data_IF_970637825086
#
_entry.id   IF_970637825086
#
_cell.length_a   1.000
_cell.length_b   1.000
_cell.length_c   1.000
_cell.angle_alpha   90.00
_cell.angle_beta   90.00
_cell.angle_gamma   90.00
#
_symmetry.space_group_name_H-M   'P 1'
#
loop_
_entity.id
_entity.type
_entity.pdbx_description
1 polymer ?
#
# COMPACT_ATOMS: atom_id res chain seq x y z
N UNK A 1 14.31 -7.88 12.98
CA UNK A 1 14.00 -7.46 11.47
C UNK A 1 12.30 -6.51 11.90
N UNK A 2 12.18 -5.59 10.63
CA UNK A 2 10.89 -4.93 11.12
C UNK A 2 9.26 -5.62 10.76
N UNK A 3 8.77 -5.78 11.93
CA UNK A 3 6.97 -5.86 11.56
C UNK A 3 6.26 -5.06 10.99
N UNK A 4 5.72 -4.95 10.47
CA UNK A 4 4.78 -4.49 9.52
C UNK A 4 3.81 -4.88 9.13
N UNK A 5 2.69 -4.54 9.12
CA UNK A 5 1.30 -4.40 8.55
C UNK A 5 1.17 -3.27 7.28
N UNK A 6 0.63 -3.54 6.25
CA UNK A 6 0.79 -2.99 5.02
C UNK A 6 -0.84 -2.72 4.52
N UNK A 7 -1.34 -1.54 4.57
CA UNK A 7 -2.73 -1.13 4.12
C UNK A 7 -2.60 -0.50 2.86
N UNK A 8 -3.23 -0.94 1.62
CA UNK A 8 -3.33 -0.08 0.26
C UNK A 8 -4.65 -0.64 -0.40
N UNK A 9 -5.60 0.84 -0.54
CA UNK A 9 -6.86 1.07 -1.03
C UNK A 9 -7.15 2.09 -2.10
N UNK A 10 -6.03 2.28 -2.04
CA UNK A 10 -6.74 3.92 -3.49
C UNK A 10 -6.98 3.53 -4.37
N UNK A 11 -6.94 2.33 -4.94
CA UNK A 11 -6.86 1.87 -6.25
C UNK A 11 -8.48 0.72 -6.17
N UNK A 12 -8.80 0.10 -7.36
CA UNK A 12 -9.92 -0.80 -7.58
C UNK A 12 -9.45 -2.21 -6.52
N UNK A 13 -8.08 -2.29 -6.36
CA UNK A 13 -8.01 -3.63 -5.45
C UNK A 13 -7.71 -2.97 -3.97
N UNK A 14 -7.78 -3.72 -2.88
CA UNK A 14 -8.09 -3.98 -1.74
C UNK A 14 -6.63 -4.88 -1.54
N UNK A 15 -5.92 -4.50 -0.73
CA UNK A 15 -4.84 -4.93 -0.40
C UNK A 15 -4.21 -5.08 0.84
N UNK A 16 -3.71 -6.02 1.55
CA UNK A 16 -3.12 -6.06 2.75
C UNK A 16 -1.94 -6.96 2.80
N UNK A 17 -0.96 -6.39 3.61
CA UNK A 17 0.34 -7.47 3.80
C UNK A 17 1.16 -7.11 5.33
N UNK A 18 1.62 -8.49 5.61
CA UNK A 18 1.97 -8.42 7.04
C UNK A 18 3.33 -9.15 7.19
N UNK A 19 4.29 -8.74 7.11
CA UNK A 19 5.58 -9.36 7.77
C UNK A 19 5.94 -8.87 9.09
N UNK A 20 6.02 -10.54 9.42
CA UNK A 20 6.47 -11.22 10.58
C UNK A 20 7.58 -11.65 10.97
N UNK A 21 8.86 -11.66 12.29
CA UNK A 21 10.07 -12.33 11.85
C UNK A 21 10.34 -12.97 9.93
N UNK A 22 10.25 -12.28 9.63
CA UNK A 22 10.69 -12.11 8.12
C UNK A 22 9.60 -13.38 7.34
N UNK A 23 8.58 -13.29 7.76
CA UNK A 23 7.78 -14.17 6.88
C UNK A 23 6.65 -12.82 6.59
N UNK A 24 6.28 -13.82 4.99
CA UNK A 24 5.65 -12.22 4.62
C UNK A 24 4.00 -12.80 3.77
N UNK A 25 3.22 -12.33 4.22
CA UNK A 25 1.63 -12.49 4.21
C UNK A 25 1.06 -11.32 3.41
N UNK A 26 0.64 -11.87 2.05
CA UNK A 26 -0.30 -10.95 1.48
C UNK A 26 -1.70 -11.44 1.05
N UNK A 27 -2.24 -9.78 1.12
CA UNK A 27 -3.68 -10.50 0.20
C UNK A 27 -4.49 -9.05 -0.39
N UNK A 28 -4.96 -9.36 -1.67
CA UNK A 28 -5.29 -8.79 -2.46
C UNK A 28 -6.92 -9.26 -3.22
N UNK A 29 -7.89 -8.13 -3.43
CA UNK A 29 -9.38 -8.59 -3.84
C UNK A 29 -9.54 -7.52 -4.51
N UNK A 30 -9.82 -7.34 -6.12
CA UNK A 30 -10.74 -6.57 -6.26
C UNK A 30 -12.13 -6.39 -5.78
N UNK A 31 -11.97 -4.81 -5.66
CA UNK A 31 -13.11 -4.58 -4.90
C UNK A 31 -13.66 -3.30 -4.99
N UNK A 32 -14.52 -3.36 -6.17
CA UNK A 32 -15.56 -2.29 -6.80
C UNK A 32 -16.07 -1.21 -5.48
N UNK A 33 -15.71 -0.30 -5.53
CA UNK A 33 -15.80 0.70 -3.94
C UNK A 33 -16.22 -0.37 -2.80
N UNK A 34 -15.85 -1.24 -2.49
CA UNK A 34 -16.48 -1.74 -1.23
C UNK A 34 -15.35 -2.14 -0.07
N UNK A 35 -14.38 -1.36 -0.29
CA UNK A 35 -12.64 -1.47 0.67
C UNK A 35 -13.43 -1.33 2.33
N UNK A 36 -14.61 -0.63 2.37
CA UNK A 36 -14.62 -0.16 4.24
C UNK A 36 -15.24 -2.24 4.41
N UNK A 37 -16.09 -2.50 3.49
CA UNK A 37 -16.23 -3.90 4.14
C UNK A 37 -15.46 -4.89 3.95
N UNK A 38 -14.51 -5.07 2.92
CA UNK A 38 -13.12 -6.04 2.70
C UNK A 38 -12.44 -5.74 3.56
N UNK A 39 -11.92 -4.94 3.85
CA UNK A 39 -10.79 -4.45 4.47
C UNK A 39 -10.58 -5.24 5.87
N UNK A 40 -11.59 -5.35 6.45
CA UNK A 40 -11.67 -5.63 8.38
C UNK A 40 -11.57 -7.43 8.08
N UNK A 41 -12.19 -8.06 7.52
CA UNK A 41 -12.02 -9.55 6.96
C UNK A 41 -11.02 -10.05 6.25
N UNK A 42 -10.35 -9.34 5.71
CA UNK A 42 -8.31 -9.24 4.99
C UNK A 42 -7.83 -9.10 6.45
N UNK A 43 -7.72 -8.50 6.85
CA UNK A 43 -7.03 -7.98 8.21
C UNK A 43 -6.69 -8.99 9.02
N UNK A 44 -8.09 -9.79 8.91
CA UNK A 44 -8.55 -11.15 10.18
C UNK A 44 -7.91 -12.21 9.74
N UNK A 45 -8.65 -12.37 8.32
CA UNK A 45 -7.38 -13.61 7.39
C UNK A 45 -6.31 -13.41 7.75
N UNK A 46 -6.03 -12.28 7.11
CA UNK A 46 -4.14 -12.31 7.06
C UNK A 46 -3.61 -12.97 8.42
N UNK A 47 -3.79 -12.06 9.89
CA UNK A 47 -3.71 -12.30 10.86
C UNK A 47 -3.47 -13.84 11.54
N UNK A 48 -4.86 -14.29 11.21
CA UNK A 48 -5.10 -16.11 11.47
C UNK A 48 -4.17 -16.76 10.40
N UNK A 49 -3.92 -16.40 9.22
CA UNK A 49 -2.28 -17.45 8.19
C UNK A 49 -1.29 -17.33 9.01
N UNK A 50 -0.91 -16.29 9.81
CA UNK A 50 0.03 -16.16 10.51
C UNK A 50 0.59 -16.50 11.78
N UNK A 51 -0.85 -17.17 11.98
CA UNK A 51 -0.67 -17.98 13.13
C UNK A 51 -1.14 -17.06 14.74
N UNK A 52 -1.31 -15.68 14.25
CA UNK A 52 -1.40 -14.60 15.56
C UNK A 52 -2.79 -14.54 16.24
N UNK A 53 -2.93 -14.10 17.44
CA UNK A 53 -3.95 -13.66 18.08
C UNK A 53 -4.02 -12.09 17.48
N UNK A 54 -5.34 -11.10 18.18
CA UNK A 54 -5.34 -9.68 18.54
C UNK A 54 -4.11 -8.85 18.82
N UNK A 55 -4.39 -10.21 19.83
CA UNK A 55 -3.14 -8.97 20.73
C UNK A 55 -1.97 -9.40 21.01
N UNK A 56 -1.55 -11.02 20.37
CA UNK A 56 -0.32 -10.82 19.41
C UNK A 56 0.01 -10.05 18.48
N UNK A 57 -0.50 -9.87 17.69
CA UNK A 57 -0.40 -9.05 16.41
C UNK A 57 -0.20 -7.60 16.93
N UNK A 58 -0.69 -7.06 17.71
CA UNK A 58 -0.67 -5.93 18.41
C UNK A 58 1.20 -5.55 19.27
N UNK A 59 1.07 -6.31 19.56
CA UNK A 59 2.29 -6.50 20.75
C UNK A 59 3.43 -6.47 20.11
N UNK A 60 3.48 -7.06 18.30
CA UNK A 60 4.88 -7.42 17.81
C UNK A 60 4.79 -6.32 16.54
N UNK A 61 3.71 -5.53 16.21
CA UNK A 61 3.95 -4.78 15.16
C UNK A 61 4.74 -3.43 15.90
N UNK A 62 6.06 -3.07 14.61
CA UNK A 62 6.41 -1.84 15.03
C UNK A 62 6.02 -1.23 14.08
N UNK A 63 5.73 -1.24 13.36
CA UNK A 63 5.19 0.06 12.46
C UNK A 63 4.08 -0.93 11.21
N UNK A 64 2.81 0.42 10.87
CA UNK A 64 1.50 0.20 9.90
C UNK A 64 2.27 1.42 8.53
N UNK A 65 2.25 0.73 7.55
CA UNK A 65 2.22 1.38 6.54
C UNK A 65 0.94 1.82 5.73
N UNK A 66 0.40 2.58 4.70
CA UNK A 66 -0.30 2.65 4.40
C UNK A 66 -0.33 3.62 3.21
N UNK A 67 -1.26 3.10 1.69
CA UNK A 67 -0.99 4.13 0.14
C UNK A 67 -1.50 5.73 0.84
N UNK A 68 -0.77 6.17 0.60
CA UNK A 68 -1.39 8.11 0.81
C UNK A 68 -1.79 8.68 -0.73
N UNK A 69 -1.96 7.60 -1.53
CA UNK A 69 -2.64 7.93 -2.83
C UNK A 69 -1.26 8.54 -3.81
N UNK A 70 -1.17 8.88 -5.19
CA UNK A 70 -3.08 9.82 -6.08
C UNK A 70 -3.65 7.68 -5.54
N UNK A 71 -4.91 8.58 -5.86
CA UNK A 71 -6.14 7.69 -6.21
C UNK A 71 -7.41 7.98 -5.16
N UNK A 72 -8.13 6.95 -5.08
CA UNK A 72 -9.46 7.09 -5.14
C UNK A 72 -9.42 7.69 -3.42
N UNK A 73 -10.17 8.60 -3.46
CA UNK A 73 -10.13 10.02 -2.53
C UNK A 73 -10.94 8.89 -1.09
N UNK A 74 -11.99 8.28 -1.38
CA UNK A 74 -12.27 7.65 -0.48
C UNK A 74 -11.46 6.46 0.17
N UNK A 75 -10.97 5.94 -0.90
CA UNK A 75 -10.32 4.37 -0.58
C UNK A 75 -8.60 5.55 0.22
N UNK A 76 -8.15 6.35 0.04
CA UNK A 76 -6.94 6.37 0.77
C UNK A 76 -7.22 6.86 2.09
N UNK A 77 -8.49 7.44 2.57
CA UNK A 77 -9.06 7.95 3.67
C UNK A 77 -9.43 6.51 5.01
N UNK A 78 -9.38 5.21 3.98
CA UNK A 78 -10.32 4.15 4.55
C UNK A 78 -8.38 3.34 4.85
N UNK A 79 -7.73 3.50 4.34
CA UNK A 79 -6.21 3.42 4.78
C UNK A 79 -5.89 3.84 5.59
N UNK A 80 -5.68 5.36 5.48
CA UNK A 80 -4.99 5.80 6.78
C UNK A 80 -5.85 5.74 7.80
N UNK A 81 -7.24 5.66 7.44
CA UNK A 81 -7.93 5.63 9.39
C UNK A 81 -7.87 4.44 9.96
N UNK A 82 -7.79 3.36 8.75
CA UNK A 82 -7.25 1.79 9.66
C UNK A 82 -5.74 1.78 10.28
N UNK A 83 -4.97 2.11 8.96
CA UNK A 83 -3.79 2.05 10.04
C UNK A 83 -3.46 2.63 11.22
N UNK A 84 -4.06 3.76 11.18
CA UNK A 84 -3.80 5.37 12.62
C UNK A 84 -4.79 4.59 13.40
N UNK A 85 -5.99 4.06 13.40
CA UNK A 85 -6.57 2.95 14.90
C UNK A 85 -5.84 1.74 15.13
N UNK A 86 -4.96 1.19 13.84
CA UNK A 86 -4.02 -0.04 14.20
C UNK A 86 -2.69 0.33 14.98
N UNK A 87 -2.08 1.20 14.54
CA UNK A 87 -0.74 1.76 14.85
C UNK A 87 -1.07 2.57 16.77
N UNK A 88 -2.30 3.26 16.53
CA UNK A 88 -2.33 3.54 18.19
C UNK A 88 -3.02 2.61 18.91
N UNK A 89 -3.28 1.59 18.61
CA UNK A 89 -3.63 0.42 19.21
C UNK A 89 -2.96 -0.30 19.75
N UNK A 90 -1.47 -0.52 18.82
CA UNK A 90 -0.58 -1.36 18.94
C UNK A 90 0.72 -0.74 19.27
N UNK A 91 0.76 0.62 19.33
CA UNK A 91 1.94 2.19 20.12
C UNK A 91 3.25 1.77 18.66
N UNK A 92 2.83 1.31 17.61
CA UNK A 92 3.27 1.26 16.68
C UNK A 92 3.61 2.68 15.82
N UNK A 93 4.42 2.72 14.93
CA UNK A 93 4.85 3.97 13.94
C UNK A 93 3.99 3.93 12.91
N UNK A 94 3.77 5.15 12.22
CA UNK A 94 3.18 5.02 10.96
C UNK A 94 4.06 5.86 9.98
N UNK A 95 3.72 4.67 8.93
CA UNK A 95 4.77 4.94 7.67
C UNK A 95 3.79 5.34 6.53
N UNK A 96 3.67 6.76 5.72
CA UNK A 96 3.33 7.23 4.70
C UNK A 96 3.74 6.44 2.75
N UNK A 97 3.30 5.58 2.08
CA UNK A 97 3.77 5.17 1.20
C UNK A 97 2.72 5.92 -0.12
N UNK A 98 3.93 6.47 -0.78
CA UNK A 98 3.13 6.59 -1.97
C UNK A 98 2.57 5.48 -3.23
N UNK A 99 1.35 5.61 -3.85
CA UNK A 99 1.03 4.58 -4.56
C UNK A 99 1.63 4.49 -5.68
N UNK A 100 1.75 5.52 -6.56
CA UNK A 100 2.55 5.69 -7.73
C UNK A 100 4.50 5.38 -7.28
N UNK A 101 4.87 5.40 -6.27
CA UNK A 101 6.34 4.63 -5.70
C UNK A 101 6.21 3.11 -5.90
N UNK A 102 4.92 2.91 -4.91
CA UNK A 102 5.24 1.41 -4.81
C UNK A 102 4.52 0.53 -5.90
N UNK A 103 3.59 1.23 -6.96
CA UNK A 103 3.60 0.39 -8.21
C UNK A 103 4.89 0.71 -9.19
N UNK A 104 5.69 2.23 -9.01
CA UNK A 104 6.71 1.75 -9.84
C UNK A 104 8.04 1.10 -9.55
N UNK A 105 8.23 0.42 -7.91
CA UNK A 105 8.97 -0.19 -7.71
C UNK A 105 8.93 -1.92 -7.94
N UNK A 106 7.19 -2.01 -8.19
CA UNK A 106 6.65 -3.29 -8.38
C UNK A 106 6.99 -3.38 -9.96
N UNK A 107 6.66 -2.42 -10.78
CA UNK A 107 7.33 -2.85 -11.99
C UNK A 107 8.49 -2.36 -12.26
N UNK A 108 9.22 -2.03 -11.71
CA UNK A 108 10.91 -2.05 -11.98
C UNK A 108 11.31 -3.41 -11.37
N UNK A 109 11.05 -4.12 -10.83
CA UNK A 109 11.30 -4.97 -10.44
C UNK A 109 10.88 -6.67 -11.85
N UNK A 110 9.74 -6.46 -12.48
CA UNK A 110 9.66 -7.01 -13.36
C UNK A 110 10.31 -6.45 -14.96
N UNK A 111 10.48 -5.15 -14.82
CA UNK A 111 10.85 -4.46 -16.39
C UNK A 111 12.63 -4.57 -15.95
N UNK A 112 13.38 -5.61 -15.72
CA UNK A 112 14.43 -5.56 -15.53
C UNK A 112 15.91 -4.82 -16.63
N UNK A 113 15.42 -4.97 -17.96
CA UNK A 113 16.24 -3.83 -19.11
C UNK A 113 15.50 -2.18 -19.32
N UNK A 114 14.44 -1.83 -17.60
CA UNK A 114 14.49 -0.25 -18.07
C UNK A 114 14.96 0.02 -17.32
N UNK A 115 15.61 1.36 -17.51
CA UNK A 115 16.37 2.63 -17.05
C UNK A 115 15.20 3.35 -16.18
N UNK A 116 13.88 3.44 -16.10
CA UNK A 116 13.15 3.87 -15.82
C UNK A 116 11.44 3.69 -15.94
N UNK A 117 10.59 4.02 -15.32
CA UNK A 117 8.80 3.51 -15.03
C UNK A 117 8.30 5.27 -15.00
N UNK A 118 7.19 5.15 -15.72
CA UNK A 118 6.39 5.95 -15.32
C UNK A 118 5.00 5.16 -15.29
N UNK A 119 4.58 5.68 -14.00
CA UNK A 119 3.42 5.56 -13.20
C UNK A 119 2.11 6.34 -13.58
N UNK A 120 0.96 5.75 -14.19
CA UNK A 120 -0.24 6.41 -14.59
C UNK A 120 -1.48 5.57 -13.66
N UNK A 121 -1.86 6.74 -12.76
CA UNK A 121 -2.84 5.96 -11.89
C UNK A 121 -4.43 7.11 -12.24
N UNK A 122 -5.22 6.24 -12.44
CA UNK A 122 -6.37 6.95 -12.76
C UNK A 122 -7.04 7.54 -11.74
N UNK A 123 -7.36 9.07 -11.68
CA UNK A 123 -7.95 9.31 -11.09
C UNK A 123 -9.54 9.49 -11.16
N UNK A 124 -10.28 9.76 -12.04
CA UNK A 124 -11.52 9.77 -12.81
C UNK A 124 -11.54 9.61 -13.79
N UNK A 125 -12.60 10.06 -14.45
CA UNK A 125 -12.87 9.48 -15.97
C UNK A 125 -12.29 10.59 -17.18
N UNK A 126 -11.18 9.72 -17.48
CA UNK A 126 -9.88 10.96 -18.65
C UNK A 126 -8.85 11.67 -17.42
N UNK A 127 -9.04 10.93 -16.63
CA UNK A 127 -7.78 11.93 -15.59
C UNK A 127 -7.20 10.88 -14.91
N UNK A 128 -5.51 11.39 -15.06
CA UNK A 128 -4.63 10.00 -14.63
C UNK A 128 -3.33 11.34 -13.69
N UNK A 129 -3.31 10.89 -12.75
CA UNK A 129 -1.91 10.83 -12.06
C UNK A 129 -0.88 10.52 -12.97
N UNK A 130 0.33 11.12 -13.06
CA UNK A 130 1.42 10.42 -13.88
C UNK A 130 2.44 11.00 -13.00
N UNK A 131 3.22 9.93 -12.54
CA UNK A 131 4.73 10.47 -12.05
C UNK A 131 6.04 9.51 -12.87
N UNK A 132 6.88 10.23 -12.68
CA UNK A 132 8.72 9.14 -13.92
C UNK A 132 9.24 9.04 -12.63
N UNK A 133 9.92 7.69 -12.24
CA UNK A 133 10.64 7.23 -11.58
C UNK A 133 12.24 6.64 -12.53
N UNK A 134 12.65 7.20 -12.07
CA UNK A 134 14.33 6.26 -12.48
C UNK A 134 14.06 5.09 -11.38
N UNK A 135 15.16 4.28 -12.09
CA UNK A 135 15.79 3.14 -11.67
C UNK A 135 17.29 3.14 -10.67
N UNK A 136 17.19 3.13 -9.11
CA UNK A 136 18.57 3.01 -8.53
C UNK A 136 19.14 1.54 -7.92
N UNK A 137 20.03 1.85 -7.54
CA UNK A 137 20.59 0.47 -6.56
C UNK A 137 19.37 0.01 -6.05
N UNK A 138 18.72 1.10 -4.85
CA UNK A 138 18.20 0.43 -3.67
C UNK A 138 16.79 0.40 -4.35
N UNK A 139 16.07 0.40 -5.30
CA UNK A 139 14.73 0.82 -5.73
C UNK A 139 14.37 1.45 -6.20
N UNK A 140 13.71 2.91 -6.73
CA UNK A 140 12.99 3.73 -7.55
C UNK A 140 12.98 5.05 -6.74
N UNK A 141 13.17 5.73 -7.99
CA UNK A 141 13.74 7.75 -7.09
C UNK A 141 12.75 8.30 -8.19
N UNK A 142 12.10 9.28 -7.64
CA UNK A 142 11.12 10.02 -8.28
C UNK A 142 12.05 11.32 -9.51
N UNK A 143 11.73 11.12 -10.47
CA UNK A 143 12.40 12.33 -11.32
C UNK A 143 11.52 13.65 -11.42
N UNK A 144 10.31 13.59 -11.21
CA UNK A 144 9.94 14.59 -11.35
C UNK A 144 8.12 14.59 -10.84
N UNK A 145 7.71 15.93 -10.54
CA UNK A 145 6.51 15.74 -9.65
C UNK A 145 5.15 14.63 -10.26
N UNK A 146 4.59 14.42 -9.49
CA UNK A 146 3.44 14.11 -10.02
C UNK A 146 2.36 14.93 -10.44
N UNK A 147 2.16 14.63 -11.42
CA UNK A 147 0.87 15.39 -12.03
C UNK A 147 -0.39 15.05 -12.81
N UNK A 148 -1.17 15.64 -12.51
CA UNK A 148 -2.56 15.29 -12.94
C UNK A 148 -2.68 16.27 -14.35
N UNK A 149 -3.30 14.95 -15.26
CA UNK A 149 -3.05 15.13 -16.72
C UNK A 149 -4.50 14.70 -17.44
N UNK A 150 -4.83 14.79 -18.54
CA UNK A 150 -6.15 14.47 -19.07
C UNK A 150 -5.64 13.87 -20.19
N UNK A 151 -6.26 12.35 -20.35
CA UNK A 151 -5.80 11.86 -21.59
C UNK A 151 -7.25 11.50 -22.51
#
# INVERSE_FOLDING_TARGET
MVNLLAIETSGAICSVGLCVDGNRFVRSEHVEKKHNERLLPMLEALREEAGLSRPALLEVLDSVAFGRGPGSFTGVRIAAAAAQAVALAAGANIVRVSSSEALSLAASRQLIDADGVISAIRSRRDLYYLAAYERTSDGVQRCEQLSLIHI
#
